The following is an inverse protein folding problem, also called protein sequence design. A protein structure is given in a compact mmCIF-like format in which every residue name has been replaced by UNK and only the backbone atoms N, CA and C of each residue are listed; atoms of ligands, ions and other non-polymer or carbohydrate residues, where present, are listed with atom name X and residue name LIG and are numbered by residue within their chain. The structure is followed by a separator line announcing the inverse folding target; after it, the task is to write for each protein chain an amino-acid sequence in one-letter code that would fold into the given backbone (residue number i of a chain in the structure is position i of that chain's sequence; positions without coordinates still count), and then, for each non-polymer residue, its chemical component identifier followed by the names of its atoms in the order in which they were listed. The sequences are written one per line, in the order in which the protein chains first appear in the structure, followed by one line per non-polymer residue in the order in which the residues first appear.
data_IF_438997335037
#
_entry.id   IF_438997335037
#
_cell.length_a   1.000
_cell.length_b   1.000
_cell.length_c   1.000
_cell.angle_alpha   90.00
_cell.angle_beta   90.00
_cell.angle_gamma   90.00
#
_symmetry.space_group_name_H-M   'P 1'
#
loop_
_entity.id
_entity.type
_entity.pdbx_description
1 polymer ?
#
# COMPACT_ATOMS: atom_id res chain seq x y z
N UNK A 1 -11.31 6.91 -2.67
CA UNK A 1 -12.90 7.17 -3.93
C UNK A 1 -12.06 7.00 -5.14
N UNK A 2 -11.36 7.79 -5.55
CA UNK A 2 -10.73 8.23 -6.91
C UNK A 2 -9.22 7.77 -7.46
N UNK A 3 -8.72 6.61 -6.86
CA UNK A 3 -7.94 5.64 -6.60
C UNK A 3 -8.00 3.75 -6.84
N UNK A 4 -8.03 3.96 -7.92
CA UNK A 4 -9.03 2.15 -8.13
C UNK A 4 -7.73 1.63 -8.64
N UNK A 5 -6.99 2.02 -8.84
CA UNK A 5 -5.07 0.82 -9.59
C UNK A 5 -4.95 0.10 -8.94
N UNK A 6 -4.99 -0.26 -7.25
CA UNK A 6 -4.43 -1.13 -6.40
C UNK A 6 -5.88 -1.48 -6.13
N UNK A 7 -6.70 -1.02 -5.76
CA UNK A 7 -7.97 -2.15 -6.04
C UNK A 7 -7.62 -2.96 -6.80
N UNK A 8 -8.13 -3.25 -8.35
CA UNK A 8 -7.61 -3.32 -9.16
C UNK A 8 -7.04 -4.99 -9.50
N UNK A 9 -5.59 -4.20 -8.65
CA UNK A 9 -4.62 -5.71 -8.53
C UNK A 9 -4.84 -6.58 -7.36
N UNK A 10 -5.88 -5.77 -6.53
CA UNK A 10 -5.84 -6.77 -5.61
C UNK A 10 -7.68 -7.93 -5.97
N UNK A 11 -8.34 -7.66 -6.78
CA UNK A 11 -9.18 -8.55 -7.50
C UNK A 11 -8.27 -9.45 -8.67
N UNK A 12 -6.89 -9.04 -8.68
CA UNK A 12 -5.83 -10.13 -10.13
C UNK A 12 -5.24 -11.26 -8.57
N UNK A 13 -4.95 -10.63 -7.22
CA UNK A 13 -4.62 -11.56 -6.56
C UNK A 13 -5.60 -12.50 -5.68
N UNK A 14 -6.85 -12.08 -5.61
CA UNK A 14 -7.75 -13.00 -5.84
C UNK A 14 -8.24 -14.02 -6.51
N UNK A 15 -7.69 -13.59 -8.07
CA UNK A 15 -8.03 -14.41 -9.25
C UNK A 15 -6.64 -15.52 -8.62
N UNK A 16 -5.59 -15.10 -8.72
CA UNK A 16 -4.43 -15.94 -8.86
C UNK A 16 -4.21 -16.87 -6.89
N UNK A 17 -5.02 -16.19 -6.24
CA UNK A 17 -5.11 -17.03 -4.84
C UNK A 17 -6.07 -18.32 -5.20
N UNK A 18 -7.20 -18.25 -6.27
CA UNK A 18 -8.51 -18.99 -6.71
C UNK A 18 -8.05 -20.04 -7.39
N UNK A 19 -6.90 -19.81 -8.44
CA UNK A 19 -6.28 -20.45 -9.20
C UNK A 19 -6.31 -22.09 -8.81
N UNK A 20 -6.25 -22.73 -9.28
CA UNK A 20 -5.92 -24.28 -8.43
C UNK A 20 -4.19 -24.30 -9.14
N UNK A 21 -3.89 -24.11 -10.13
CA UNK A 21 -2.04 -23.66 -10.44
C UNK A 21 -1.56 -23.27 -10.21
N UNK A 22 -1.92 -22.53 -8.76
CA UNK A 22 -0.93 -21.73 -7.74
C UNK A 22 -0.94 -22.50 -6.28
N UNK A 23 -1.77 -23.67 -5.80
CA UNK A 23 -2.21 -24.33 -5.38
C UNK A 23 -0.96 -24.44 -4.49
N UNK A 24 0.48 -24.94 -4.20
CA UNK A 24 1.57 -25.66 -3.91
C UNK A 24 1.39 -23.82 -3.17
N UNK A 25 1.81 -22.68 -3.83
CA UNK A 25 3.10 -21.53 -3.64
C UNK A 25 1.49 -20.62 -2.51
N UNK A 26 0.28 -20.91 -3.02
CA UNK A 26 -1.10 -20.41 -1.78
C UNK A 26 -0.66 -21.14 -0.62
N UNK A 27 -0.77 -22.49 -0.48
CA UNK A 27 -0.73 -23.66 1.00
C UNK A 27 0.54 -23.06 1.44
N UNK A 28 2.06 -22.98 0.86
CA UNK A 28 3.01 -22.90 1.61
C UNK A 28 3.30 -21.23 2.14
N UNK A 29 2.23 -20.08 1.84
CA UNK A 29 2.12 -18.81 2.04
C UNK A 29 0.91 -18.69 3.36
N UNK A 30 -0.22 -19.46 2.79
CA UNK A 30 -1.35 -19.85 4.42
C UNK A 30 -0.72 -20.48 5.38
N UNK A 31 0.24 -20.91 5.50
CA UNK A 31 0.92 -21.65 6.30
C UNK A 31 1.45 -21.03 7.39
N UNK A 32 1.92 -19.67 6.74
CA UNK A 32 2.64 -18.76 7.69
C UNK A 32 1.65 -17.58 7.59
N UNK A 33 1.18 -16.90 6.60
CA UNK A 33 0.66 -15.55 7.35
C UNK A 33 -1.12 -15.74 6.73
N UNK A 34 -1.32 -14.50 7.52
CA UNK A 34 -3.28 -14.42 7.80
C UNK A 34 -3.29 -13.08 6.78
N UNK A 35 -4.01 -13.04 5.69
CA UNK A 35 -4.11 -12.18 4.78
C UNK A 35 -5.48 -11.77 4.47
N UNK A 36 -5.76 -10.07 5.09
CA UNK A 36 -6.77 -9.19 5.25
C UNK A 36 -6.83 -8.55 4.03
N UNK A 37 -7.85 -8.19 3.37
CA UNK A 37 -8.76 -7.02 2.54
C UNK A 37 -9.31 -6.54 2.60
N UNK A 38 -9.01 -5.40 2.54
CA UNK A 38 -10.13 -4.00 2.77
C UNK A 38 -9.94 -3.26 1.34
N UNK A 39 -10.70 -3.63 0.32
CA UNK A 39 -10.80 -3.23 -1.01
C UNK A 39 -11.23 -1.88 -1.39
N UNK A 40 -12.13 -1.80 -0.76
CA UNK A 40 -12.72 -0.59 -1.15
C UNK A 40 -13.26 0.57 0.07
N UNK A 41 -12.37 1.45 0.79
CA UNK A 41 -12.39 2.17 2.06
C UNK A 41 -13.90 3.17 1.95
N UNK A 42 -13.72 3.75 0.82
CA UNK A 42 -14.56 4.83 0.86
C UNK A 42 -15.84 4.53 -0.74
N UNK A 43 -16.86 3.38 -0.55
CA UNK A 43 -17.40 2.83 -1.45
C UNK A 43 -18.16 4.41 -2.08
N UNK A 44 -19.10 5.50 -1.51
CA UNK A 44 -19.30 6.68 -1.84
C UNK A 44 -18.46 7.59 -2.65
N UNK A 45 -17.03 7.49 -2.20
CA UNK A 45 -16.31 8.20 -3.25
C UNK A 45 -15.96 7.61 -4.47
N UNK A 46 -16.05 6.41 -4.59
CA UNK A 46 -15.48 5.27 -5.50
C UNK A 46 -16.85 5.59 -6.53
N UNK A 47 -18.34 5.42 -6.21
CA UNK A 47 -18.74 5.84 -7.11
C UNK A 47 -19.11 7.09 -7.55
N UNK A 48 -18.55 7.91 -7.40
CA UNK A 48 -18.54 9.30 -7.46
C UNK A 48 -16.99 9.42 -8.52
N UNK A 49 -16.00 8.94 -8.06
CA UNK A 49 -14.65 8.92 -8.52
C UNK A 49 -14.77 10.09 -7.95
N UNK A 50 -14.46 9.98 -6.72
CA UNK A 50 -14.24 11.47 -5.85
C UNK A 50 -13.25 11.47 -4.34
N UNK A 51 -12.61 11.69 -4.45
CA UNK A 51 -11.93 11.24 -2.70
C UNK A 51 -12.69 11.61 -1.21
N UNK A 52 -13.62 12.65 -1.05
CA UNK A 52 -14.01 12.65 -0.16
C UNK A 52 -15.48 11.76 0.11
N UNK A 53 -15.98 11.61 1.01
CA UNK A 53 -17.26 10.63 1.30
C UNK A 53 -17.91 11.23 1.13
N UNK A 54 -19.85 10.78 1.41
CA UNK A 54 -20.85 11.63 1.26
C UNK A 54 -21.06 12.80 2.13
N UNK A 55 -20.02 12.52 2.84
CA UNK A 55 -20.36 13.70 3.77
C UNK A 55 -19.54 14.80 3.82
N UNK A 56 -18.50 14.74 2.58
CA UNK A 56 -17.73 15.71 2.26
C UNK A 56 -16.13 15.39 3.15
N UNK A 57 -16.13 14.23 3.88
CA UNK A 57 -14.57 13.70 4.43
C UNK A 57 -13.67 13.43 3.68
N UNK A 58 -13.01 14.06 4.08
CA UNK A 58 -11.43 12.91 3.68
C UNK A 58 -11.25 12.17 4.46
N UNK A 59 -11.28 10.70 4.06
CA UNK A 59 -11.04 9.91 5.34
C UNK A 59 -9.60 9.82 5.39
N UNK A 60 -8.76 10.05 4.39
CA UNK A 60 -6.90 9.94 5.06
C UNK A 60 -6.49 11.43 5.43
N UNK A 61 -7.91 12.20 6.19
CA UNK A 61 -7.52 13.46 7.53
C UNK A 61 -8.53 13.00 8.15
N UNK A 62 -9.04 11.32 8.79
CA UNK A 62 -10.07 11.78 9.75
C UNK A 62 -9.56 10.50 10.68
N UNK A 63 -8.25 10.37 10.32
CA UNK A 63 -7.84 8.63 11.96
C UNK A 63 -7.80 9.57 12.59
N UNK A 64 -7.60 11.08 13.54
CA UNK A 64 -7.33 11.25 14.53
C UNK A 64 -8.89 11.39 15.35
N UNK A 65 -10.01 11.92 14.63
CA UNK A 65 -10.99 12.02 14.69
C UNK A 65 -12.51 11.18 14.39
N UNK A 66 -12.26 9.91 13.56
CA UNK A 66 -13.08 9.45 13.83
C UNK A 66 -14.57 10.06 13.68
N UNK A 67 -14.71 11.19 12.60
CA UNK A 67 -15.99 11.36 12.45
C UNK A 67 -17.04 10.39 11.48
N UNK A 68 -16.32 9.96 10.21
CA UNK A 68 -17.35 9.17 9.67
C UNK A 68 -17.20 7.71 9.82
N UNK A 69 -18.51 7.15 8.89
CA UNK A 69 -18.59 6.01 9.57
C UNK A 69 -17.35 4.58 8.88
N UNK A 70 -16.86 5.03 7.96
CA UNK A 70 -15.80 4.45 7.18
C UNK A 70 -14.90 4.13 8.17
N UNK A 71 -13.92 5.57 8.21
CA UNK A 71 -13.18 5.93 9.35
C UNK A 71 -13.07 5.17 10.96
N UNK A 72 -14.19 5.34 12.03
CA UNK A 72 -14.55 4.34 12.97
C UNK A 72 -14.72 2.66 12.38
N UNK A 73 -15.05 2.40 11.03
CA UNK A 73 -14.84 0.89 10.87
C UNK A 73 -13.53 0.47 10.88
N UNK A 74 -12.31 0.90 10.05
CA UNK A 74 -11.50 0.55 9.43
C UNK A 74 -10.59 1.13 10.94
N UNK A 75 -11.32 1.56 11.55
CA UNK A 75 -10.62 1.65 13.09
C UNK A 75 -10.58 0.51 13.90
N UNK A 76 -11.96 0.51 14.20
CA UNK A 76 -12.60 -1.17 14.75
C UNK A 76 -11.51 -2.41 13.93
N UNK A 77 -11.56 -2.92 12.90
CA UNK A 77 -11.51 -3.70 12.08
C UNK A 77 -9.58 -3.66 12.56
N UNK A 78 -8.77 -2.52 12.67
CA UNK A 78 -7.64 -2.17 13.01
C UNK A 78 -7.02 -2.82 14.17
N UNK A 79 -8.29 -2.37 15.23
CA UNK A 79 -7.75 -2.95 16.66
C UNK A 79 -7.93 -4.39 16.88
N UNK A 80 -9.10 -5.12 15.88
CA UNK A 80 -9.42 -6.59 16.30
C UNK A 80 -8.29 -7.19 15.72
N UNK A 81 -7.66 -6.86 14.88
CA UNK A 81 -6.79 -7.87 13.84
C UNK A 81 -5.29 -7.29 14.45
N UNK A 82 -4.91 -6.20 15.04
CA UNK A 82 -3.52 -5.63 15.45
C UNK A 82 -2.22 -6.82 14.17
N UNK A 83 -2.47 -6.54 12.83
CA UNK A 83 -1.99 -7.00 12.00
C UNK A 83 0.07 -6.16 12.17
N UNK A 84 0.78 -7.44 11.86
CA UNK A 84 2.27 -7.10 11.61
C UNK A 84 2.48 -6.05 10.89
N UNK A 85 1.72 -6.23 9.72
CA UNK A 85 2.24 -5.54 8.63
C UNK A 85 0.74 -4.85 8.13
N UNK A 86 1.27 -3.81 7.40
CA UNK A 86 -0.15 -3.39 6.62
C UNK A 86 0.52 -2.48 5.09
N UNK A 87 -1.04 -2.43 4.11
CA UNK A 87 -0.46 -1.80 3.03
C UNK A 87 -1.41 -1.26 2.68
N UNK A 88 -1.16 0.07 2.72
CA UNK A 88 -2.00 1.46 2.39
C UNK A 88 -1.61 1.83 0.77
N UNK A 89 -2.60 1.42 -0.02
CA UNK A 89 -2.68 1.81 -1.08
C UNK A 89 -3.10 3.10 -1.44
N UNK A 90 -2.57 3.51 -2.34
CA UNK A 90 -2.88 5.00 -3.39
C UNK A 90 -2.57 5.01 -4.61
N UNK A 91 -3.07 6.07 -5.42
CA UNK A 91 -2.61 6.84 -6.25
C UNK A 91 -2.23 7.84 -6.68
N UNK A 92 -0.70 8.38 -7.16
CA UNK A 92 -0.34 9.28 -7.02
C UNK A 92 -0.29 10.05 -8.51
N UNK A 93 -0.07 11.33 -8.63
CA UNK A 93 0.27 12.46 -10.09
C UNK A 93 1.11 11.23 -10.84
N UNK A 94 0.17 10.99 -12.12
CA UNK A 94 1.01 10.62 -13.35
C UNK A 94 2.59 11.66 -14.06
N UNK A 95 2.44 13.04 -13.14
CA UNK A 95 3.10 14.05 -13.24
C UNK A 95 4.96 14.09 -12.76
N UNK A 96 4.56 13.09 -11.28
CA UNK A 96 5.63 13.18 -10.12
C UNK A 96 6.73 12.36 -11.13
N UNK A 97 7.82 12.72 -10.73
CA UNK A 97 9.20 12.15 -11.34
C UNK A 97 9.81 11.35 -10.11
N UNK A 98 11.13 10.61 -10.76
CA UNK A 98 12.21 10.19 -9.80
C UNK A 98 12.86 11.20 -9.30
N UNK A 99 12.81 11.82 -7.97
CA UNK A 99 13.56 12.80 -7.52
C UNK A 99 13.54 13.93 -8.60
N UNK A 100 15.31 14.32 -9.10
CA UNK A 100 15.10 15.40 -10.15
C UNK A 100 15.56 14.80 -11.54
N UNK A 101 15.50 13.82 -11.73
CA UNK A 101 14.99 13.26 -13.05
C UNK A 101 14.07 13.59 -13.80
N UNK A 102 14.83 13.47 -15.13
CA UNK A 102 12.85 13.83 -15.90
C UNK A 102 12.60 11.92 -16.13
N UNK A 103 12.68 10.94 -15.52
CA UNK A 103 12.04 9.61 -15.29
C UNK A 103 10.91 9.51 -14.29
N UNK A 104 9.41 9.39 -14.97
CA UNK A 104 8.08 9.48 -14.31
C UNK A 104 8.13 8.27 -13.26
N UNK A 105 8.09 9.05 -12.04
CA UNK A 105 7.82 7.89 -10.41
C UNK A 105 6.77 7.11 -10.92
N UNK A 106 6.71 5.62 -11.66
CA UNK A 106 5.76 4.98 -11.70
C UNK A 106 4.89 3.82 -10.45
N UNK A 107 5.89 3.44 -9.52
CA UNK A 107 5.50 3.38 -7.95
C UNK A 107 6.30 4.64 -7.27
N UNK A 108 5.87 4.65 -6.23
CA UNK A 108 6.53 5.65 -5.19
C UNK A 108 6.40 4.29 -4.00
N UNK A 109 6.86 4.18 -2.73
CA UNK A 109 6.74 3.93 -1.61
C UNK A 109 7.19 4.97 -0.44
N UNK A 110 6.75 4.24 0.72
CA UNK A 110 6.96 5.09 2.32
C UNK A 110 6.54 3.64 3.12
N UNK A 111 8.03 4.22 4.25
CA UNK A 111 7.22 3.51 5.37
C UNK A 111 7.10 5.08 6.32
N UNK A 112 5.43 5.30 6.40
CA UNK A 112 5.30 6.16 6.90
C UNK A 112 5.53 6.98 8.17
N UNK A 113 5.67 7.94 8.77
CA UNK A 113 6.15 8.23 10.00
C UNK A 113 5.47 8.13 10.68
N UNK A 114 5.77 8.15 12.16
CA UNK A 114 5.08 8.28 12.93
C UNK A 114 5.22 9.22 14.26
N UNK A 115 6.03 10.03 14.07
CA UNK A 115 6.13 11.59 14.72
C UNK A 115 6.69 12.19 13.66
N UNK A 116 6.93 13.86 14.48
CA UNK A 116 7.14 14.55 13.37
C UNK A 116 9.20 14.75 13.33
N UNK A 117 9.66 13.82 14.42
CA UNK A 117 10.97 13.67 14.07
C UNK A 117 11.09 12.60 12.81
N UNK A 118 10.41 12.05 12.29
CA UNK A 118 10.51 10.80 11.31
C UNK A 118 11.63 9.99 12.27
N UNK A 119 11.43 9.55 13.19
CA UNK A 119 12.16 8.23 14.17
C UNK A 119 12.10 6.83 13.43
N UNK A 120 13.44 6.11 13.64
CA UNK A 120 13.39 5.28 12.88
C UNK A 120 12.99 4.12 14.11
N UNK A 121 11.97 3.54 14.22
CA UNK A 121 11.63 2.47 15.70
C UNK A 121 11.67 0.66 15.13
N UNK A 122 11.73 -0.30 15.22
CA UNK A 122 11.40 -1.62 15.18
C UNK A 122 10.39 -1.38 14.48
N UNK A 123 9.56 -0.97 14.10
CA UNK A 123 7.65 -1.08 13.48
C UNK A 123 8.28 -0.30 12.48
N UNK A 124 8.72 1.16 12.26
CA UNK A 124 8.77 1.55 10.73
C UNK A 124 10.10 0.83 10.30
N UNK A 125 11.64 0.45 10.89
CA UNK A 125 11.98 -0.70 10.01
C UNK A 125 12.02 -1.80 9.30
N UNK A 126 11.06 -2.15 10.03
CA UNK A 126 10.50 -3.72 9.32
C UNK A 126 9.80 -3.15 7.87
N UNK A 127 9.52 -1.65 7.92
CA UNK A 127 8.43 -1.67 6.42
C UNK A 127 9.90 -1.09 5.66
N UNK A 128 10.53 -0.11 5.75
CA UNK A 128 11.84 -0.18 5.41
C UNK A 128 12.30 -1.16 4.70
N UNK A 129 12.97 -2.51 5.22
CA UNK A 129 13.13 -3.26 4.71
C UNK A 129 12.31 -4.13 3.97
N UNK A 130 11.12 -4.41 3.89
CA UNK A 130 10.18 -4.86 3.08
C UNK A 130 10.04 -4.11 1.87
N UNK A 131 9.73 -2.75 2.37
CA UNK A 131 9.77 -2.21 0.44
C UNK A 131 11.49 -2.27 -0.07
N UNK A 132 12.47 -2.49 0.49
CA UNK A 132 13.83 -2.64 0.36
C UNK A 132 13.87 -4.20 -0.73
N UNK A 133 13.05 -4.92 -0.38
CA UNK A 133 13.07 -6.13 -1.03
C UNK A 133 12.10 -6.39 -1.99
N UNK A 134 10.97 -5.65 -1.92
CA UNK A 134 10.23 -5.04 -3.04
C UNK A 134 10.35 -4.13 -3.90
N UNK A 135 11.76 -3.60 -3.68
CA UNK A 135 12.12 -2.36 -4.51
C UNK A 135 12.79 -3.28 -5.72
N UNK A 136 13.98 -4.28 -4.68
CA UNK A 136 15.34 -5.49 -5.89
C UNK A 136 13.98 -5.91 -6.55
N UNK A 137 12.77 -6.49 -6.37
CA UNK A 137 11.71 -7.05 -7.50
C UNK A 137 11.49 -6.28 -8.49
N UNK A 138 10.80 -5.01 -7.81
CA UNK A 138 10.21 -4.33 -9.33
C UNK A 138 11.19 -3.41 -9.85
N UNK A 139 12.53 -2.67 -9.10
CA UNK A 139 13.70 -2.55 -10.44
C UNK A 139 13.72 -3.49 -11.53
N UNK A 140 13.83 -4.72 -11.24
CA UNK A 140 13.67 -5.83 -12.95
C UNK A 140 12.84 -5.30 -14.00
N UNK A 141 11.66 -4.62 -13.52
CA UNK A 141 10.73 -4.12 -14.26
C UNK A 141 10.56 -3.15 -14.88
N UNK A 142 10.75 -2.03 -13.73
CA UNK A 142 11.16 -0.47 -14.27
C UNK A 142 12.29 0.50 -13.52
N UNK A 143 13.61 -0.26 -14.17
CA UNK A 143 14.47 0.60 -13.68
C UNK A 143 14.93 1.75 -13.51
N UNK A 144 14.52 2.61 -12.56
CA UNK A 144 14.49 3.89 -12.33
C UNK A 144 13.44 5.09 -12.11
N UNK A 145 12.47 3.99 -11.98
CA UNK A 145 11.50 4.79 -12.49
C UNK A 145 10.23 4.42 -10.56
N UNK A 146 11.17 3.97 -9.92
CA UNK A 146 10.58 3.79 -8.42
C UNK A 146 11.70 4.62 -7.92
N UNK A 147 10.22 5.58 -6.60
CA UNK A 147 10.63 6.87 -5.97
C UNK A 147 10.22 6.50 -4.95
N UNK A 148 10.74 7.21 -3.19
CA UNK A 148 10.63 7.63 -2.03
C UNK A 148 9.34 8.99 -2.14
N UNK A 149 8.19 8.38 -1.78
CA UNK A 149 7.08 9.18 -1.58
C UNK A 149 7.70 10.15 -0.60
N UNK A 150 6.96 11.30 0.14
CA UNK A 150 7.31 12.35 1.08
C UNK A 150 6.96 11.71 2.89
N UNK A 151 8.04 11.70 3.31
CA UNK A 151 7.86 11.24 4.81
C UNK A 151 7.41 12.49 5.38
N UNK A 152 6.44 13.26 4.96
CA UNK A 152 6.36 14.27 6.37
C UNK A 152 5.04 13.78 7.01
N UNK A 153 4.95 13.62 8.20
CA UNK A 153 4.08 13.56 9.16
C UNK A 153 2.77 14.50 9.29
N UNK A 154 1.84 13.08 9.06
CA UNK A 154 0.89 14.28 9.08
C UNK A 154 -0.24 12.91 10.08
N UNK A 155 -0.46 13.33 11.71
CA UNK A 155 -1.23 13.13 12.18
C UNK A 155 -2.85 12.58 11.84
N UNK A 156 -3.19 12.72 10.99
CA UNK A 156 -4.60 12.74 10.80
C UNK A 156 -4.61 11.83 9.46
N UNK A 157 -3.64 11.17 8.73
CA UNK A 157 -3.73 10.40 7.74
C UNK A 157 -3.40 8.47 8.83
N UNK A 158 -4.36 7.80 8.20
CA UNK A 158 -4.50 6.38 8.63
C UNK A 158 -3.40 5.54 8.18
N UNK A 159 -2.48 6.07 7.60
CA UNK A 159 -0.97 5.21 7.24
C UNK A 159 0.16 5.42 8.29
N UNK A 160 0.11 7.18 8.57
CA UNK A 160 0.68 7.66 9.93
C UNK A 160 0.37 6.56 10.99
N UNK A 161 -1.00 6.85 10.79
CA UNK A 161 -1.42 5.97 12.33
C UNK A 161 -1.85 4.96 12.58
N UNK A 162 -1.44 3.56 11.46
CA UNK A 162 -1.73 2.54 11.63
C UNK A 162 0.19 1.87 12.45
N UNK A 163 1.19 3.09 11.55
CA UNK A 163 2.65 3.19 12.15
C UNK A 163 2.59 3.16 13.19
N UNK A 164 1.64 4.74 14.02
CA UNK A 164 1.60 4.91 15.16
C UNK A 164 1.39 3.49 16.09
N UNK A 165 0.31 3.02 15.56
CA UNK A 165 -0.57 1.77 16.20
C UNK A 165 0.24 0.74 16.58
N UNK A 166 1.53 0.74 15.43
CA UNK A 166 2.39 -0.43 15.98
C UNK A 166 2.42 -1.83 14.46
N UNK A 167 1.14 -1.52 13.66
CA UNK A 167 1.33 -2.29 12.23
C UNK A 167 2.76 -1.19 11.42
N UNK A 168 3.70 -2.49 10.97
CA UNK A 168 4.36 -2.00 10.12
C UNK A 168 4.02 -2.15 8.35
N UNK A 169 3.96 -0.44 8.19
CA UNK A 169 2.76 -0.02 6.97
C UNK A 169 3.62 0.87 6.29
N UNK A 170 3.57 0.05 4.81
CA UNK A 170 3.98 0.44 3.89
C UNK A 170 2.85 0.98 2.71
N UNK A 171 3.00 2.38 2.54
CA UNK A 171 2.52 3.08 1.61
C UNK A 171 2.91 2.49 0.14
N UNK A 172 2.30 2.18 -0.68
CA UNK A 172 2.02 2.44 -2.36
C UNK A 172 1.71 3.06 -2.78
N UNK A 173 2.10 4.09 -3.54
CA UNK A 173 1.04 5.43 -4.56
C UNK A 173 1.55 4.93 -5.91
N UNK A 174 0.63 4.76 -6.85
CA UNK A 174 0.52 3.96 -8.14
C UNK A 174 0.72 5.50 -9.21
N UNK A 175 1.64 5.59 -9.45
CA UNK A 175 2.08 7.02 -10.79
C UNK A 175 1.25 6.77 -12.09
N UNK A 176 2.08 7.11 -13.01
CA UNK A 176 2.13 6.90 -14.42
C UNK A 176 3.37 6.06 -15.15
N UNK A 177 2.97 5.64 -16.65
CA UNK A 177 4.32 4.76 -17.24
C UNK A 177 3.48 5.12 -18.78
N UNK A 178 4.24 5.47 -19.63
CA UNK A 178 4.20 5.64 -20.80
C UNK A 178 3.50 4.62 -21.48
N UNK A 179 2.83 5.20 -22.45
CA UNK A 179 1.67 4.65 -23.39
C UNK A 179 0.74 3.55 -22.57
N UNK A 180 0.23 3.74 -21.25
CA UNK A 180 -0.38 3.14 -20.13
C UNK A 180 -1.48 4.11 -19.92
N UNK A 181 -2.44 4.79 -20.29
CA UNK A 181 -3.16 5.64 -19.69
C UNK A 181 -4.42 4.83 -18.86
N UNK A 182 -4.46 3.44 -18.97
CA UNK A 182 -5.22 2.69 -18.32
C UNK A 182 -5.04 1.87 -17.27
N UNK A 183 -3.86 2.18 -16.53
CA UNK A 183 -2.33 1.85 -15.74
C UNK A 183 -2.72 0.16 -15.78
N UNK A 184 -2.73 -0.44 -16.68
CA UNK A 184 -2.85 -1.63 -16.79
C UNK A 184 -1.54 -2.25 -16.32
N UNK A 185 -0.39 -2.08 -16.69
CA UNK A 185 0.73 -2.09 -16.46
C UNK A 185 1.11 -1.53 -14.87
N UNK A 186 1.05 -0.52 -14.65
CA UNK A 186 1.02 -0.11 -13.29
C UNK A 186 0.14 -1.00 -12.34
N UNK A 187 -0.79 -1.69 -12.81
CA UNK A 187 -1.79 -2.64 -12.25
C UNK A 187 -1.29 -3.72 -11.67
N UNK A 188 -0.26 -4.62 -13.39
CA UNK A 188 0.46 -5.80 -13.35
C UNK A 188 1.60 -5.46 -12.14
N UNK A 189 2.47 -4.76 -11.85
CA UNK A 189 3.15 -3.76 -10.83
C UNK A 189 2.65 -3.69 -9.65
N UNK A 190 1.67 -3.43 -9.51
CA UNK A 190 1.48 -3.92 -7.80
C UNK A 190 0.71 -4.99 -7.06
N UNK A 191 0.07 -6.01 -8.47
CA UNK A 191 0.26 -7.42 -8.35
C UNK A 191 1.80 -8.02 -7.91
N UNK A 192 2.47 -7.69 -8.75
CA UNK A 192 3.68 -8.27 -8.55
C UNK A 192 4.65 -7.97 -7.10
N UNK A 193 4.42 -6.41 -6.79
CA UNK A 193 4.72 -5.82 -5.22
C UNK A 193 4.31 -6.60 -4.21
N UNK A 194 2.88 -6.66 -4.19
CA UNK A 194 2.38 -7.04 -3.10
C UNK A 194 1.91 -8.96 -2.85
N UNK A 195 2.32 -9.65 -4.40
CA UNK A 195 2.85 -11.17 -4.31
C UNK A 195 3.94 -11.11 -3.66
N UNK A 196 4.98 -10.31 -4.17
CA UNK A 196 6.70 -10.68 -3.52
C UNK A 196 6.50 -10.10 -2.08
N UNK A 197 5.71 -9.24 -1.74
CA UNK A 197 5.52 -8.48 -0.20
C UNK A 197 5.40 -9.85 0.88
N UNK A 198 3.73 -10.54 0.49
CA UNK A 198 3.46 -11.46 1.04
C UNK A 198 4.44 -12.98 1.20
N UNK A 199 5.32 -12.76 -0.04
CA UNK A 199 6.50 -14.13 -0.15
C UNK A 199 7.03 -13.47 0.67
N UNK A 200 7.62 -12.57 0.29
CA UNK A 200 8.59 -12.33 1.79
C UNK A 200 8.66 -12.44 3.65
N UNK A 201 7.17 -11.34 3.48
CA UNK A 201 6.73 -12.19 5.09
C UNK A 201 6.58 -13.20 5.41
N UNK A 202 6.57 -14.21 4.45
CA UNK A 202 6.50 -15.57 5.26
C UNK A 202 7.28 -16.41 5.13
N UNK A 203 8.50 -16.09 4.73
CA UNK A 203 9.51 -16.49 4.54
C UNK A 203 10.76 -15.46 5.56
N UNK A 204 10.27 -14.77 5.84
CA UNK A 204 10.92 -13.24 7.09
C UNK A 204 12.54 -13.14 5.99
N UNK A 205 12.34 -12.70 4.51
CA UNK A 205 13.36 -12.81 3.54
C UNK A 205 13.81 -11.36 3.76
N UNK A 206 12.36 -10.22 4.04
CA UNK A 206 12.74 -8.83 4.04
C UNK A 206 13.80 -8.78 5.62
N UNK A 207 14.14 -9.24 6.48
CA UNK A 207 15.12 -9.23 7.53
C UNK A 207 16.54 -8.91 7.01
N UNK A 208 16.83 -9.57 5.34
CA UNK A 208 18.31 -9.39 5.37
C UNK A 208 18.52 -8.33 4.50
N UNK A 209 17.23 -7.42 3.94
CA UNK A 209 17.44 -6.33 2.97
C UNK A 209 17.91 -5.48 3.18
#
# INVERSE_FOLDING_TARGET
GDEPTATAALFDIFNFINDPANKEFCTALFDRVTLYFLPMVNPDGAERFKRRNFYDIDLNRDASRLQCPEAVILKTVFDSLKADFGFNLHDQSHRYSVGNSFRTATISFLAPAFNYEKDLNDVRGKAVQLIGNIYQVLSQFIPGHIAKYSDEYEPRAFGDNFQKWGTSTILIESGGWKDDPEKQFIRKLNFIALLSAFKSIAEESYINT
#
